data_IF_976375474733
#
_entry.id   IF_976375474733
#
_cell.length_a   1.000
_cell.length_b   1.000
_cell.length_c   1.000
_cell.angle_alpha   90.00
_cell.angle_beta   90.00
_cell.angle_gamma   90.00
#
_symmetry.space_group_name_H-M   'P 1'
#
loop_
_entity.id
_entity.type
_entity.pdbx_description
1 polymer ?
#
# COMPACT_ATOMS: atom_id res chain seq x y z
N UNK A 1 24.89 -8.35 4.48
CA UNK A 1 25.07 -9.69 3.93
C UNK A 1 24.63 -9.25 2.12
N UNK A 2 25.04 -10.14 1.44
CA UNK A 2 25.27 -10.08 -0.33
C UNK A 2 25.12 -11.40 -0.36
N UNK A 3 24.22 -12.27 -1.25
CA UNK A 3 24.40 -13.45 -1.98
C UNK A 3 24.30 -13.36 -3.40
N UNK A 4 25.23 -14.35 -3.77
CA UNK A 4 24.76 -14.35 -5.20
C UNK A 4 23.41 -15.01 -6.32
N UNK A 5 22.72 -15.63 -5.39
CA UNK A 5 21.86 -16.31 -5.73
C UNK A 5 20.59 -15.94 -4.89
N UNK A 6 19.98 -17.36 -4.10
CA UNK A 6 19.30 -16.87 -3.06
C UNK A 6 19.34 -16.58 -1.46
N UNK A 7 18.66 -15.76 -1.03
CA UNK A 7 18.87 -15.89 0.48
C UNK A 7 17.80 -16.60 1.36
N UNK A 8 17.58 -17.27 2.12
CA UNK A 8 16.48 -17.88 2.85
C UNK A 8 16.56 -17.48 4.49
N UNK A 9 15.53 -16.86 5.29
CA UNK A 9 15.55 -17.02 6.32
C UNK A 9 14.61 -17.14 6.90
N UNK A 10 14.65 -18.04 7.90
CA UNK A 10 13.56 -19.17 8.84
C UNK A 10 13.80 -18.89 10.14
N UNK A 11 12.44 -18.61 10.90
CA UNK A 11 12.11 -18.40 12.40
C UNK A 11 11.36 -19.09 12.47
N UNK A 12 11.01 -19.56 13.66
CA UNK A 12 10.34 -20.46 14.78
C UNK A 12 9.11 -19.60 15.63
N UNK A 13 9.57 -18.28 15.48
CA UNK A 13 8.92 -17.64 16.66
C UNK A 13 8.48 -15.59 16.03
N UNK A 14 9.54 -15.00 15.90
CA UNK A 14 9.68 -13.45 15.83
C UNK A 14 10.64 -13.39 14.64
N UNK A 15 10.31 -12.19 14.02
CA UNK A 15 10.96 -11.94 12.92
C UNK A 15 11.13 -10.29 13.09
N UNK A 16 12.31 -9.47 12.76
CA UNK A 16 11.91 -7.78 13.01
C UNK A 16 13.12 -6.99 12.50
N UNK A 17 12.74 -5.85 11.48
CA UNK A 17 13.60 -5.03 10.89
C UNK A 17 13.14 -3.67 11.29
N UNK A 18 14.06 -2.97 11.99
CA UNK A 18 13.97 -1.18 12.88
C UNK A 18 14.82 -0.65 11.88
N UNK A 19 14.91 0.55 11.38
CA UNK A 19 15.45 1.64 10.69
C UNK A 19 15.11 3.12 11.37
N UNK A 20 16.05 3.87 11.61
CA UNK A 20 16.12 5.46 12.17
C UNK A 20 15.03 5.81 10.56
N UNK A 21 15.86 5.78 9.71
CA UNK A 21 15.34 6.07 8.29
C UNK A 21 14.35 5.50 7.22
N UNK A 22 15.61 5.28 6.43
CA UNK A 22 14.27 4.64 5.28
C UNK A 22 14.52 3.04 5.22
N UNK A 23 13.35 2.13 4.75
CA UNK A 23 13.53 0.80 4.83
C UNK A 23 12.88 0.76 2.96
N UNK A 24 13.67 0.04 2.46
CA UNK A 24 13.51 -0.32 0.26
C UNK A 24 13.79 -1.60 0.27
N UNK A 25 12.21 -2.21 -0.04
CA UNK A 25 12.86 -3.58 -0.76
C UNK A 25 12.22 -3.31 -2.21
N UNK A 26 13.23 -3.84 -3.24
CA UNK A 26 13.34 -3.80 -4.80
C UNK A 26 13.51 -4.98 -5.12
N UNK A 27 12.06 -5.59 -5.87
CA UNK A 27 12.12 -6.44 -6.42
C UNK A 27 11.20 -7.06 -7.60
N UNK A 28 11.36 -8.01 -8.61
CA UNK A 28 10.58 -8.16 -9.86
C UNK A 28 9.26 -8.54 -9.37
N UNK A 29 8.95 -9.06 -8.44
CA UNK A 29 7.54 -9.61 -8.02
C UNK A 29 8.03 -10.11 -6.13
N UNK A 30 6.82 -9.21 -5.37
CA UNK A 30 6.53 -9.29 -4.00
C UNK A 30 5.44 -10.12 -3.39
N UNK A 31 5.29 -10.70 -2.53
CA UNK A 31 4.67 -11.75 -1.50
C UNK A 31 4.19 -11.66 -0.34
N UNK A 32 3.56 -11.29 -0.06
CA UNK A 32 3.19 -11.03 1.49
C UNK A 32 2.07 -11.95 2.05
N UNK A 33 1.87 -12.86 2.40
CA UNK A 33 1.32 -13.55 2.98
C UNK A 33 1.09 -14.03 4.61
N UNK A 34 0.32 -13.59 5.72
CA UNK A 34 0.16 -13.52 6.89
C UNK A 34 -1.32 -14.58 7.35
N UNK A 35 -1.45 -15.08 8.51
CA UNK A 35 -2.60 -15.97 8.64
C UNK A 35 -3.33 -15.35 9.10
N UNK A 36 -3.03 -14.07 9.76
CA UNK A 36 -4.48 -13.21 10.60
C UNK A 36 -4.01 -11.90 9.93
N UNK A 37 -3.82 -11.35 10.78
CA UNK A 37 -4.00 -9.51 10.82
C UNK A 37 -2.90 -8.96 9.86
N UNK A 38 -3.10 -8.37 8.45
CA UNK A 38 -1.66 -7.66 7.99
C UNK A 38 -1.83 -5.89 8.42
N UNK A 39 -1.12 -5.37 9.15
CA UNK A 39 -0.68 -4.29 9.26
C UNK A 39 0.04 -3.34 8.29
N UNK A 40 -0.52 -1.82 8.29
CA UNK A 40 0.84 -0.87 7.73
C UNK A 40 0.01 0.25 8.22
N UNK A 41 1.14 0.67 9.39
CA UNK A 41 1.34 2.37 10.21
C UNK A 41 1.77 3.15 9.26
N UNK A 42 1.69 4.22 8.92
CA UNK A 42 2.13 5.57 8.08
C UNK A 42 1.77 6.88 8.95
N UNK A 43 2.54 7.71 9.28
CA UNK A 43 2.52 8.69 9.82
C UNK A 43 1.77 9.62 9.18
N UNK A 44 2.26 9.85 7.67
CA UNK A 44 2.14 10.69 6.66
C UNK A 44 0.84 10.18 5.36
N UNK A 45 1.68 9.25 5.00
CA UNK A 45 0.57 8.76 3.68
C UNK A 45 0.94 7.15 3.42
N UNK A 46 0.33 6.39 2.89
CA UNK A 46 -0.07 5.23 2.61
C UNK A 46 -0.20 5.00 0.75
N UNK A 47 0.47 4.53 -0.21
CA UNK A 47 0.60 4.56 -1.43
C UNK A 47 0.55 2.94 -1.87
N UNK A 48 -0.95 2.43 -2.17
CA UNK A 48 -1.34 1.34 -3.58
C UNK A 48 -1.01 2.04 -4.91
N UNK A 49 -0.06 1.38 -5.49
CA UNK A 49 0.11 2.16 -7.36
C UNK A 49 0.43 0.99 -7.88
N UNK A 50 0.09 0.79 -9.31
CA UNK A 50 0.10 -0.21 -10.28
C UNK A 50 -0.37 0.84 -11.79
N UNK A 51 1.22 1.34 -12.56
CA UNK A 51 1.05 2.05 -13.32
C UNK A 51 0.01 4.02 -12.84
N UNK A 52 -0.58 3.97 -13.87
CA UNK A 52 -1.37 5.12 -13.23
C UNK A 52 -2.69 4.83 -11.82
N UNK A 53 -3.27 3.89 -12.30
CA UNK A 53 -3.89 3.18 -10.80
C UNK A 53 -3.66 3.26 -9.57
N UNK A 54 -4.20 4.04 -8.67
CA UNK A 54 -3.52 4.50 -7.15
C UNK A 54 -4.51 4.01 -5.93
N UNK A 55 -4.25 3.93 -5.20
CA UNK A 55 -5.05 3.88 -3.70
C UNK A 55 -3.88 4.84 -2.91
N UNK A 56 -4.39 6.06 -2.22
CA UNK A 56 -4.10 7.14 -1.17
C UNK A 56 -4.58 6.64 -0.18
N UNK A 57 -4.08 6.48 1.04
CA UNK A 57 -4.60 6.83 2.24
C UNK A 57 -3.69 7.64 3.02
N UNK A 58 -4.19 8.73 3.51
CA UNK A 58 -3.57 9.30 4.36
C UNK A 58 -4.27 10.08 5.51
N UNK A 59 -4.32 10.82 6.62
CA UNK A 59 -4.84 10.88 8.10
C UNK A 59 -5.97 11.41 8.14
N UNK A 60 -6.90 12.12 7.33
CA UNK A 60 -8.18 12.30 7.14
C UNK A 60 -8.91 12.21 5.93
N UNK A 61 -8.31 10.74 4.94
CA UNK A 61 -8.74 11.42 3.78
C UNK A 61 -8.23 9.74 2.64
N UNK A 62 -9.12 9.98 1.52
CA UNK A 62 -8.52 8.85 0.86
C UNK A 62 -8.50 8.97 -0.47
N UNK A 63 -7.77 9.07 -1.19
CA UNK A 63 -7.98 9.14 -3.22
C UNK A 63 -7.73 7.83 -3.35
N UNK A 64 -9.06 7.20 -4.58
CA UNK A 64 -8.40 6.34 -5.81
C UNK A 64 -8.40 6.75 -6.82
N UNK A 65 -7.89 6.44 -7.82
CA UNK A 65 -7.66 6.55 -9.14
C UNK A 65 -7.40 5.74 -9.95
N UNK A 66 -8.49 5.54 -10.62
CA UNK A 66 -8.13 4.49 -11.63
C UNK A 66 -8.99 4.93 -12.81
N UNK A 67 -8.85 4.29 -14.99
CA UNK A 67 -9.41 4.52 -15.99
C UNK A 67 -9.69 6.08 -15.89
N UNK A 68 -8.66 6.93 -15.73
CA UNK A 68 -9.66 8.43 -15.72
C UNK A 68 -10.25 8.90 -14.61
N UNK A 69 -10.89 8.27 -13.72
CA UNK A 69 -11.90 8.24 -12.89
C UNK A 69 -10.74 8.83 -11.33
N UNK A 70 -11.44 9.31 -11.02
CA UNK A 70 -10.63 10.01 -9.32
C UNK A 70 -11.66 9.98 -8.22
N UNK A 71 -11.80 9.05 -6.88
CA UNK A 71 -12.60 9.12 -6.02
C UNK A 71 -12.13 9.97 -4.61
N UNK A 72 -12.34 10.45 -4.27
CA UNK A 72 -12.36 11.28 -3.02
C UNK A 72 -13.18 11.12 -2.07
N UNK A 73 -12.83 10.62 -0.68
CA UNK A 73 -13.60 10.21 0.59
C UNK A 73 -12.84 11.25 1.41
N UNK A 74 -13.43 12.02 2.28
CA UNK A 74 -13.14 12.90 3.18
C UNK A 74 -14.42 13.18 4.28
N UNK A 75 -13.95 13.83 5.14
CA UNK A 75 -15.20 14.67 6.20
C UNK A 75 -16.36 14.82 5.75
N UNK A 76 -16.24 15.57 4.61
CA UNK A 76 -17.14 16.40 3.65
C UNK A 76 -18.33 14.96 3.15
N UNK A 77 -17.77 14.05 2.97
CA UNK A 77 -18.36 12.42 1.86
C UNK A 77 -17.89 12.16 0.73
N UNK A 78 -18.34 12.10 -0.18
CA UNK A 78 -17.83 11.14 -1.25
C UNK A 78 -17.65 12.27 -2.41
N UNK A 79 -16.59 12.18 -3.28
CA UNK A 79 -16.54 13.00 -4.35
C UNK A 79 -16.34 12.26 -5.73
N UNK A 80 -16.94 12.00 -6.72
CA UNK A 80 -16.42 11.30 -7.68
C UNK A 80 -16.10 12.29 -8.90
N UNK A 81 -14.68 12.18 -10.02
CA UNK A 81 -14.80 13.02 -10.91
C UNK A 81 -14.43 12.08 -11.86
N UNK A 82 -14.86 12.41 -13.14
CA UNK A 82 -15.18 11.40 -14.50
C UNK A 82 -16.03 10.05 -14.10
N UNK A 83 -16.08 9.70 -15.02
CA UNK A 83 -16.93 8.08 -15.34
C UNK A 83 -18.38 8.44 -15.22
N UNK A 84 -19.03 7.25 -15.09
CA UNK A 84 -20.19 7.46 -15.02
C UNK A 84 -20.66 6.89 -13.21
N UNK A 85 -21.35 7.56 -12.57
CA UNK A 85 -22.17 7.22 -11.24
C UNK A 85 -23.09 6.80 -11.22
N UNK A 86 -23.48 5.31 -10.66
CA UNK A 86 -25.04 4.31 -11.11
C UNK A 86 -25.03 4.37 -9.53
N UNK A 87 -25.77 4.35 -9.23
CA UNK A 87 -25.84 4.10 -7.45
C UNK A 87 -27.66 2.64 -7.80
N UNK A 88 -27.27 1.25 -7.34
CA UNK A 88 -28.29 0.70 -7.58
C UNK A 88 -28.31 0.33 -5.89
#
# INVERSE_FOLDING_TARGET
>A
MRSKNNLLITTNASMGFETDKNNTFVSDNSLSQTKTDYEVKAGNQILHQVGDTQIVTKGDYVIIKAGGVEVVIDSNGLVVKGGEIRAE
#
